data_IF_515127063509
#
_entry.id   IF_515127063509
#
_cell.length_a   1.000
_cell.length_b   1.000
_cell.length_c   1.000
_cell.angle_alpha   90.00
_cell.angle_beta   90.00
_cell.angle_gamma   90.00
#
_symmetry.space_group_name_H-M   'P 1'
#
loop_
_entity.id
_entity.type
_entity.pdbx_description
1 polymer ?
#
# COMPACT_ATOMS: atom_id res chain seq x y z
N UNK A 1 -46.25 -47.74 79.40
CA UNK A 1 -46.49 -47.32 77.93
C UNK A 1 -45.58 -45.72 77.96
N UNK A 2 -45.16 -45.78 76.85
CA UNK A 2 -44.03 -43.97 76.47
C UNK A 2 -44.50 -42.95 76.39
N UNK A 3 -43.81 -42.17 76.99
CA UNK A 3 -43.58 -40.86 76.52
C UNK A 3 -42.06 -39.78 77.06
N UNK A 4 -41.38 -40.34 75.80
CA UNK A 4 -40.73 -39.69 74.80
C UNK A 4 -40.28 -38.24 75.11
N UNK A 5 -39.13 -37.61 75.15
CA UNK A 5 -38.68 -36.70 75.37
C UNK A 5 -38.23 -35.80 74.00
N UNK A 6 -38.96 -34.96 74.02
CA UNK A 6 -38.42 -34.37 72.97
C UNK A 6 -36.51 -32.96 73.04
N UNK A 7 -36.01 -33.25 72.29
CA UNK A 7 -34.77 -32.51 72.41
C UNK A 7 -34.74 -31.56 70.76
N UNK A 8 -34.76 -30.45 70.84
CA UNK A 8 -34.74 -29.48 70.36
C UNK A 8 -33.32 -28.92 69.90
N UNK A 9 -32.78 -29.78 68.91
CA UNK A 9 -31.34 -29.38 68.18
C UNK A 9 -31.50 -28.19 67.13
N UNK A 10 -31.01 -26.69 67.46
CA UNK A 10 -30.93 -26.62 66.88
C UNK A 10 -29.62 -26.31 65.35
N UNK A 11 -29.59 -26.30 64.23
CA UNK A 11 -28.75 -26.75 63.20
C UNK A 11 -28.38 -25.00 63.26
N UNK A 12 -26.98 -24.39 63.25
CA UNK A 12 -26.75 -23.55 62.95
C UNK A 12 -25.78 -23.97 61.60
N UNK A 13 -26.89 -23.70 60.14
CA UNK A 13 -25.47 -23.78 58.64
C UNK A 13 -24.42 -22.94 59.13
N UNK A 14 -23.54 -22.70 58.44
CA UNK A 14 -22.21 -22.19 58.02
C UNK A 14 -22.17 -22.37 56.75
N UNK A 15 -22.27 -21.12 56.85
CA UNK A 15 -22.46 -20.58 54.54
C UNK A 15 -20.93 -20.15 54.80
N UNK A 16 -20.30 -21.04 53.88
CA UNK A 16 -18.78 -20.75 53.68
C UNK A 16 -19.08 -19.84 52.23
N UNK A 17 -18.99 -18.68 52.75
CA UNK A 17 -18.15 -17.48 51.16
C UNK A 17 -17.43 -18.08 50.56
N UNK A 18 -17.04 -18.92 49.28
CA UNK A 18 -16.30 -18.54 48.61
C UNK A 18 -15.83 -17.19 47.97
N UNK A 19 -14.95 -16.82 48.57
CA UNK A 19 -14.62 -14.98 47.68
C UNK A 19 -13.69 -15.45 46.21
N UNK A 20 -14.78 -15.54 45.15
CA UNK A 20 -13.85 -15.31 43.99
C UNK A 20 -12.99 -14.02 43.79
N UNK A 21 -11.90 -14.12 43.63
CA UNK A 21 -10.92 -13.33 43.33
C UNK A 21 -11.14 -12.54 41.84
N UNK A 22 -11.47 -11.26 41.73
CA UNK A 22 -11.11 -10.87 40.33
C UNK A 22 -9.80 -11.47 39.99
N UNK A 23 -9.84 -11.88 38.67
CA UNK A 23 -8.42 -12.50 37.91
C UNK A 23 -8.32 -10.83 37.16
N UNK A 24 -7.50 -10.17 37.58
CA UNK A 24 -7.63 -8.74 36.47
C UNK A 24 -6.89 -9.31 35.09
N UNK A 25 -7.33 -9.97 34.38
CA UNK A 25 -6.97 -9.58 33.00
C UNK A 25 -5.56 -9.02 31.92
N UNK A 26 -4.67 -9.43 32.58
CA UNK A 26 -3.60 -8.51 31.89
C UNK A 26 -3.66 -8.07 30.70
N UNK A 27 -4.15 -7.20 29.59
CA UNK A 27 -4.51 -7.03 28.33
C UNK A 27 -2.74 -7.13 28.04
N UNK A 28 -2.42 -7.97 26.90
CA UNK A 28 -1.01 -7.64 26.20
C UNK A 28 -0.72 -6.10 25.73
N UNK A 29 0.30 -5.68 25.74
CA UNK A 29 0.69 -4.23 25.68
C UNK A 29 0.86 -3.98 24.19
N UNK A 30 -0.40 -3.55 23.23
CA UNK A 30 -0.55 -3.19 22.00
C UNK A 30 0.70 -2.40 21.06
N UNK A 31 1.34 -2.87 20.49
CA UNK A 31 3.00 -2.18 20.07
C UNK A 31 2.63 -2.59 18.32
N UNK A 32 3.05 -2.11 17.98
CA UNK A 32 3.67 -2.00 16.58
C UNK A 32 2.63 -1.29 15.57
N UNK A 33 2.48 -1.93 14.23
CA UNK A 33 2.00 -1.03 12.87
C UNK A 33 0.27 -1.51 12.96
N UNK A 34 0.24 -0.13 13.24
CA UNK A 34 -1.74 0.17 12.70
C UNK A 34 -1.70 0.15 11.57
N UNK A 35 -1.92 -0.53 10.35
CA UNK A 35 -2.31 -0.46 9.10
C UNK A 35 -3.47 -0.01 9.05
N UNK A 36 -3.61 1.02 7.93
CA UNK A 36 -5.32 1.90 7.50
C UNK A 36 -5.71 1.16 7.01
N UNK A 37 -7.07 0.45 6.93
CA UNK A 37 -8.43 -0.54 6.18
C UNK A 37 -7.93 -2.11 6.89
N UNK A 38 -6.67 -2.58 7.88
CA UNK A 38 -6.61 -3.79 8.11
C UNK A 38 -6.82 -3.53 9.58
N UNK A 39 -5.98 -3.63 10.57
CA UNK A 39 -5.13 -3.37 12.31
C UNK A 39 -4.16 -3.50 12.47
N UNK A 40 -4.13 -3.72 13.54
CA UNK A 40 -2.18 -4.05 14.35
C UNK A 40 -1.65 -4.80 13.56
N UNK A 41 -0.45 -4.95 13.24
CA UNK A 41 0.53 -5.87 12.51
C UNK A 41 0.23 -6.45 11.41
N UNK A 42 -0.95 -6.56 10.83
CA UNK A 42 -1.38 -7.36 9.67
C UNK A 42 -1.85 -5.94 8.42
N UNK A 43 -1.29 -6.98 7.34
CA UNK A 43 -2.48 -5.99 6.29
C UNK A 43 -2.02 -6.97 4.89
N UNK A 44 -2.35 -6.39 3.94
CA UNK A 44 -3.01 -6.71 2.47
C UNK A 44 -2.41 -5.98 1.61
N UNK A 45 -1.44 -6.37 0.42
CA UNK A 45 -1.54 -5.19 -0.42
C UNK A 45 -2.05 -6.09 -1.91
N UNK A 46 -2.20 -5.40 -2.87
CA UNK A 46 -2.67 -5.57 -4.25
C UNK A 46 -1.37 -5.60 -5.29
N UNK A 47 -1.09 -6.47 -5.95
CA UNK A 47 -0.26 -6.42 -6.93
C UNK A 47 -0.69 -7.27 -8.16
N UNK A 48 -1.26 -5.67 -8.88
CA UNK A 48 -1.75 -5.46 -10.08
C UNK A 48 -0.77 -6.02 -11.53
N UNK A 49 -1.03 -6.86 -11.62
CA UNK A 49 -0.52 -7.58 -13.51
C UNK A 49 -1.46 -7.04 -14.46
N UNK A 50 -0.99 -6.48 -15.59
CA UNK A 50 -1.62 -5.74 -16.71
C UNK A 50 -1.20 -6.72 -17.78
N UNK A 51 -2.08 -6.82 -18.52
CA UNK A 51 -1.90 -7.57 -20.01
C UNK A 51 -2.75 -7.17 -20.92
N UNK A 52 -1.95 -7.50 -22.66
CA UNK A 52 -2.94 -6.71 -23.80
C UNK A 52 -1.79 -5.98 -24.11
N UNK A 53 -2.47 -4.62 -24.88
CA UNK A 53 -1.49 -4.56 -25.45
C UNK A 53 -0.59 -3.41 -24.68
N UNK A 54 -0.88 -2.72 -23.45
CA UNK A 54 -0.23 -2.32 -22.12
C UNK A 54 0.49 -3.26 -20.90
N UNK A 55 1.28 -4.37 -21.30
CA UNK A 55 1.54 -5.31 -19.98
C UNK A 55 2.66 -4.16 -19.06
N UNK A 56 2.39 -4.89 -18.11
CA UNK A 56 3.09 -4.36 -17.10
C UNK A 56 3.09 -4.62 -15.26
N UNK A 57 3.15 -4.08 -14.42
CA UNK A 57 3.01 -4.46 -12.90
C UNK A 57 2.96 -3.38 -12.25
N UNK A 58 1.77 -3.14 -11.14
CA UNK A 58 1.92 -1.93 -10.42
C UNK A 58 1.92 -2.55 -9.06
N UNK A 59 2.33 -2.34 -8.24
CA UNK A 59 2.90 -2.82 -7.24
C UNK A 59 2.08 -1.83 -5.93
N UNK A 60 1.23 -2.33 -5.38
CA UNK A 60 0.72 -1.42 -3.92
C UNK A 60 1.35 -0.83 -3.10
N UNK A 61 0.88 -0.33 -2.65
CA UNK A 61 1.35 0.83 -1.04
C UNK A 61 -0.08 0.32 -0.09
N UNK A 62 0.65 0.20 1.30
CA UNK A 62 -0.10 0.21 2.57
C UNK A 62 0.32 1.44 3.49
N UNK A 63 -0.21 2.31 3.60
CA UNK A 63 -0.38 2.91 5.00
C UNK A 63 -0.61 2.60 6.39
N UNK A 64 0.81 2.97 7.24
CA UNK A 64 0.41 2.43 8.81
C UNK A 64 0.57 3.89 9.74
N UNK A 65 0.58 3.62 11.01
CA UNK A 65 1.01 4.36 12.01
C UNK A 65 1.55 3.27 13.07
N UNK A 66 2.72 4.00 13.85
CA UNK A 66 3.43 2.80 14.88
C UNK A 66 2.19 3.55 15.96
N UNK A 67 2.03 2.48 16.78
CA UNK A 67 1.33 2.55 17.78
C UNK A 67 1.96 1.72 19.13
N UNK A 68 2.10 2.32 20.54
CA UNK A 68 2.36 1.74 21.80
C UNK A 68 1.73 1.79 22.69
N UNK A 69 1.02 1.17 23.58
CA UNK A 69 0.36 1.04 24.61
C UNK A 69 1.23 1.54 26.22
N UNK A 70 2.43 1.48 26.01
CA UNK A 70 3.75 1.22 27.00
C UNK A 70 3.84 2.43 27.34
N UNK A 71 4.05 3.30 26.25
CA UNK A 71 4.43 4.94 26.30
C UNK A 71 3.50 5.83 25.79
N UNK A 72 3.00 6.77 26.79
CA UNK A 72 1.71 7.72 26.53
C UNK A 72 2.82 8.76 25.27
N UNK A 73 1.98 8.83 23.92
CA UNK A 73 2.20 10.09 22.99
C UNK A 73 2.51 11.17 23.90
N UNK A 74 3.48 12.33 23.66
CA UNK A 74 3.66 13.48 24.15
C UNK A 74 4.40 13.99 22.84
N UNK A 75 4.62 15.28 22.47
CA UNK A 75 5.37 16.08 21.66
C UNK A 75 6.91 16.03 22.36
N UNK A 76 7.61 16.05 20.97
CA UNK A 76 8.83 15.59 20.78
C UNK A 76 9.34 13.94 20.83
N UNK A 77 8.40 13.49 21.01
CA UNK A 77 8.83 11.95 20.92
C UNK A 77 8.68 11.62 19.56
N UNK A 78 9.35 10.81 19.16
CA UNK A 78 10.34 10.48 17.87
C UNK A 78 10.05 8.66 17.98
N UNK A 79 9.56 7.92 16.63
CA UNK A 79 9.34 6.85 16.81
C UNK A 79 11.06 6.20 15.61
N UNK A 80 11.56 5.47 15.91
CA UNK A 80 12.76 5.09 14.63
C UNK A 80 12.03 3.36 14.68
N UNK A 81 11.89 2.79 13.21
CA UNK A 81 11.51 1.54 13.52
C UNK A 81 12.80 1.25 12.09
N UNK A 82 12.72 -0.13 12.50
CA UNK A 82 13.99 -0.83 11.58
C UNK A 82 13.38 -2.11 11.17
N UNK A 83 13.02 -2.25 9.94
CA UNK A 83 13.08 -3.95 9.65
C UNK A 83 14.61 -4.48 9.72
N UNK A 84 14.42 -5.66 10.31
CA UNK A 84 15.54 -6.66 10.92
C UNK A 84 15.18 -8.30 10.38
N UNK A 85 14.07 -7.99 9.73
CA UNK A 85 13.61 -9.86 9.19
C UNK A 85 14.90 -9.98 8.36
N UNK A 86 15.10 -11.55 8.23
CA UNK A 86 16.05 -12.70 7.78
C UNK A 86 16.33 -12.23 6.14
N UNK A 87 16.87 -11.84 5.17
CA UNK A 87 16.87 -11.69 3.64
C UNK A 87 16.62 -10.20 3.83
N UNK A 88 17.04 -9.32 4.48
CA UNK A 88 16.77 -7.78 4.16
C UNK A 88 18.55 -7.83 3.58
N UNK A 89 18.64 -6.98 2.16
CA UNK A 89 19.64 -7.03 1.57
C UNK A 89 20.45 -5.42 2.02
N UNK A 90 19.88 -4.72 2.64
CA UNK A 90 20.43 -3.22 2.17
C UNK A 90 21.62 -2.87 3.25
N UNK A 91 22.20 -1.84 3.11
CA UNK A 91 23.09 -1.35 4.01
C UNK A 91 23.13 0.35 3.90
N UNK A 92 22.39 0.89 4.88
CA UNK A 92 21.71 0.42 6.17
C UNK A 92 20.40 -0.30 5.71
N UNK A 93 20.30 -1.10 6.82
CA UNK A 93 18.72 -1.91 7.02
C UNK A 93 17.59 -0.70 6.69
N UNK A 94 16.35 -0.95 6.13
CA UNK A 94 15.14 -0.13 5.79
C UNK A 94 15.12 -0.03 7.26
N UNK A 95 15.01 1.56 7.23
CA UNK A 95 14.76 2.34 8.80
C UNK A 95 13.54 3.38 8.25
N UNK A 96 12.68 3.72 9.25
CA UNK A 96 11.80 4.74 9.20
C UNK A 96 12.05 5.88 10.60
N UNK A 97 11.55 6.42 10.70
CA UNK A 97 12.07 7.98 11.96
C UNK A 97 10.42 8.70 11.42
N UNK A 98 9.94 8.75 12.68
CA UNK A 98 8.69 9.12 12.24
C UNK A 98 7.83 10.10 14.01
N UNK A 99 7.83 11.46 13.82
CA UNK A 99 7.03 11.69 15.14
C UNK A 99 6.29 11.22 15.72
N UNK A 100 5.88 11.85 16.93
CA UNK A 100 4.73 11.42 17.70
C UNK A 100 3.77 12.17 18.17
N UNK A 101 3.69 13.19 17.54
CA UNK A 101 3.18 14.72 18.03
C UNK A 101 1.81 14.57 18.47
N UNK A 102 0.80 13.60 18.16
CA UNK A 102 -0.37 13.89 18.65
C UNK A 102 -1.09 11.83 19.01
N UNK A 103 -1.59 12.07 19.78
CA UNK A 103 -2.50 10.91 20.41
C UNK A 103 -1.73 9.09 20.00
N UNK A 104 -2.34 8.42 19.51
CA UNK A 104 -1.76 7.38 20.37
C UNK A 104 -0.99 6.53 18.43
N UNK A 105 -0.08 7.53 17.97
CA UNK A 105 -0.45 6.77 16.75
C UNK A 105 1.42 8.28 16.77
N UNK A 106 1.96 8.04 15.36
CA UNK A 106 3.28 8.40 14.81
C UNK A 106 2.22 8.82 13.58
N UNK A 107 3.38 9.72 12.93
CA UNK A 107 2.97 10.21 11.91
C UNK A 107 3.13 8.83 10.85
N UNK A 108 2.35 9.01 9.72
CA UNK A 108 2.23 8.05 8.42
C UNK A 108 3.55 7.52 7.75
N UNK A 109 3.64 6.22 7.94
CA UNK A 109 4.41 5.21 7.57
C UNK A 109 3.72 4.76 6.23
N UNK A 110 4.63 4.61 5.00
CA UNK A 110 4.36 4.34 3.50
C UNK A 110 5.11 3.22 3.54
N UNK A 111 4.49 1.51 3.22
CA UNK A 111 5.18 0.31 3.43
C UNK A 111 4.77 0.08 1.53
N UNK A 112 6.32 -0.20 0.91
CA UNK A 112 5.90 -0.90 -0.25
C UNK A 112 7.13 -2.28 -0.51
N UNK A 113 6.61 -3.36 -0.56
CA UNK A 113 7.20 -4.76 -1.04
C UNK A 113 8.78 -4.30 -1.47
N UNK A 114 9.80 -4.99 -0.62
CA UNK A 114 11.20 -4.91 -1.10
C UNK A 114 12.28 -5.56 -0.27
N UNK A 115 13.29 -4.98 -0.06
CA UNK A 115 14.37 -5.99 0.49
C UNK A 115 15.64 -4.58 0.93
N UNK A 116 15.21 -3.25 -0.23
CA UNK A 116 16.37 -2.17 -0.16
C UNK A 116 15.69 -0.61 0.46
N UNK A 117 16.56 -0.09 1.28
CA UNK A 117 16.43 1.33 1.90
C UNK A 117 16.02 2.05 0.90
N UNK A 118 14.76 2.98 0.68
CA UNK A 118 14.49 3.98 0.45
C UNK A 118 13.69 5.33 1.29
N UNK A 119 14.79 6.49 0.93
CA UNK A 119 14.49 7.52 1.73
C UNK A 119 12.57 7.55 2.07
N UNK A 120 11.51 7.38 1.49
CA UNK A 120 10.56 7.85 1.45
C UNK A 120 9.34 6.77 2.09
N UNK A 121 10.07 5.63 1.77
CA UNK A 121 8.98 4.38 1.58
C UNK A 121 10.10 3.37 2.54
N UNK A 122 9.35 2.86 3.36
CA UNK A 122 9.99 1.66 4.67
C UNK A 122 9.31 0.32 4.02
N UNK A 123 10.62 -0.80 3.97
CA UNK A 123 10.24 -1.99 3.09
C UNK A 123 10.25 -2.99 4.07
N UNK A 124 9.60 -3.84 3.58
CA UNK A 124 9.19 -5.37 4.04
C UNK A 124 9.49 -6.14 3.26
N UNK A 125 9.52 -7.72 3.28
CA UNK A 125 8.89 -9.02 2.74
C UNK A 125 7.75 -9.47 2.62
N UNK A 126 7.22 -9.28 1.19
CA UNK A 126 5.86 -9.87 1.37
C UNK A 126 5.79 -10.93 1.68
N UNK A 127 4.59 -11.94 2.22
CA UNK A 127 3.81 -12.88 2.50
C UNK A 127 4.75 -13.76 2.89
N UNK A 128 5.42 -13.10 4.58
CA UNK A 128 6.32 -13.46 5.35
C UNK A 128 6.20 -12.64 6.69
N UNK A 129 6.54 -12.99 7.59
CA UNK A 129 6.55 -12.71 9.16
C UNK A 129 7.72 -11.54 9.01
N UNK A 130 7.16 -10.49 9.43
CA UNK A 130 8.59 -8.94 9.45
C UNK A 130 8.87 -8.89 10.74
N UNK A 131 10.01 -9.01 11.15
CA UNK A 131 10.53 -8.93 12.63
C UNK A 131 10.76 -7.17 12.40
N UNK A 132 10.44 -6.22 13.30
CA UNK A 132 10.76 -4.96 13.13
C UNK A 132 11.16 -4.68 14.73
N UNK A 133 12.53 -3.77 14.71
CA UNK A 133 13.13 -3.46 16.18
C UNK A 133 12.40 -1.73 16.40
N UNK A 134 11.91 -1.60 17.21
CA UNK A 134 11.90 0.23 17.36
C UNK A 134 12.35 0.54 18.54
N UNK A 135 12.31 2.12 18.57
CA UNK A 135 13.36 2.73 19.67
C UNK A 135 12.14 4.31 19.65
N UNK A 136 11.29 4.57 21.00
CA UNK A 136 11.21 6.33 20.72
C UNK A 136 12.09 6.73 21.81
N UNK A 137 11.77 7.78 20.91
CA UNK A 137 13.57 8.89 21.58
C UNK A 137 12.89 10.43 21.71
N UNK A 138 12.89 10.94 23.29
CA UNK A 138 12.89 11.93 23.82
C UNK A 138 14.05 13.01 23.60
N UNK A 139 14.46 14.20 22.99
CA UNK A 139 15.84 14.62 22.24
C UNK A 139 16.46 13.88 22.25
N UNK A 140 16.43 13.02 21.32
CA UNK A 140 17.73 12.12 20.87
C UNK A 140 18.05 10.44 21.50
N UNK A 141 17.91 11.09 23.40
CA UNK A 141 17.88 9.70 24.27
C UNK A 141 16.85 8.54 23.84
N UNK A 142 17.03 7.39 23.50
CA UNK A 142 16.23 6.25 23.83
C UNK A 142 15.31 6.22 25.03
N UNK A 143 13.81 6.29 24.88
CA UNK A 143 13.26 6.20 26.79
C UNK A 143 12.46 5.06 26.17
N UNK A 144 12.27 4.18 25.05
CA UNK A 144 11.70 2.77 24.89
C UNK A 144 12.11 2.00 23.96
N UNK A 145 12.42 1.06 23.75
CA UNK A 145 12.97 0.43 22.66
C UNK A 145 12.02 -0.89 22.83
N UNK A 146 11.88 -1.89 21.96
CA UNK A 146 11.23 -3.25 21.88
C UNK A 146 11.20 -4.04 20.52
N UNK A 147 10.97 -5.05 20.09
CA UNK A 147 10.22 -5.53 19.25
C UNK A 147 8.58 -5.71 18.92
N UNK A 148 8.84 -6.16 17.42
CA UNK A 148 7.01 -6.35 17.56
C UNK A 148 7.24 -7.31 15.70
N UNK A 149 6.43 -8.13 15.73
CA UNK A 149 6.52 -8.78 14.20
C UNK A 149 4.56 -8.22 13.61
N UNK A 150 5.27 -8.06 11.90
CA UNK A 150 3.50 -7.94 11.31
C UNK A 150 3.92 -9.05 9.67
N UNK A 151 2.69 -9.25 9.93
CA UNK A 151 2.25 -10.14 8.48
C UNK A 151 1.86 -9.17 7.41
N UNK A 152 2.43 -9.15 6.19
CA UNK A 152 2.05 -8.33 5.05
C UNK A 152 1.51 -9.33 3.91
N UNK A 153 0.89 -9.33 3.63
CA UNK A 153 0.69 -10.28 2.57
C UNK A 153 0.45 -9.97 1.18
N UNK A 154 0.36 -10.53 0.18
CA UNK A 154 -0.02 -9.90 -1.26
C UNK A 154 -0.65 -10.69 -1.75
N UNK A 155 -2.18 -9.66 -2.08
CA UNK A 155 -3.10 -10.62 -3.57
C UNK A 155 -2.46 -10.35 -4.94
N UNK A 156 -2.83 -11.28 -5.84
CA UNK A 156 -2.90 -11.07 -7.16
C UNK A 156 -3.88 -10.44 -8.17
N UNK A 157 -3.89 -9.52 -9.03
CA UNK A 157 -4.78 -9.36 -9.81
C UNK A 157 -4.68 -9.02 -11.22
N UNK A 158 -5.17 -9.62 -11.77
CA UNK A 158 -4.88 -9.63 -13.58
C UNK A 158 -5.99 -8.26 -14.39
N UNK A 159 -5.71 -7.72 -14.69
CA UNK A 159 -6.61 -6.80 -15.26
C UNK A 159 -5.62 -6.23 -16.68
N UNK A 160 -6.91 -6.50 -17.83
CA UNK A 160 -6.33 -5.94 -19.19
C UNK A 160 -6.33 -4.59 -19.45
N UNK A 161 -5.30 -4.15 -19.84
CA UNK A 161 -5.03 -2.84 -20.41
C UNK A 161 -4.82 -2.20 -21.94
N UNK A 162 -5.57 -1.97 -22.17
CA UNK A 162 -5.88 -0.98 -23.51
C UNK A 162 -5.11 -0.11 -24.08
N UNK A 163 -4.36 0.12 -25.30
CA UNK A 163 -3.67 1.15 -25.59
C UNK A 163 -4.67 2.34 -25.79
N UNK A 164 -4.86 3.75 -25.44
CA UNK A 164 -5.71 4.67 -26.17
C UNK A 164 -4.80 4.81 -27.65
N UNK A 165 -5.70 5.16 -28.38
CA UNK A 165 -5.17 5.66 -29.85
C UNK A 165 -5.71 6.91 -30.12
N UNK A 166 -5.01 7.83 -30.75
CA UNK A 166 -5.20 9.11 -30.90
C UNK A 166 -4.49 9.03 -32.56
N UNK A 167 -5.04 10.07 -33.70
CA UNK A 167 -4.40 10.33 -34.98
C UNK A 167 -3.76 11.14 -34.84
N UNK A 168 -2.53 11.72 -35.05
CA UNK A 168 -1.20 12.17 -35.30
C UNK A 168 -1.28 12.96 -36.69
N UNK A 169 -0.73 13.91 -36.93
CA UNK A 169 -0.36 14.02 -38.26
C UNK A 169 1.21 14.35 -37.79
N UNK A 170 2.31 13.42 -39.23
CA UNK A 170 3.49 14.02 -38.52
C UNK A 170 4.27 14.29 -40.18
N UNK A 171 5.40 14.54 -40.08
CA UNK A 171 6.28 14.69 -41.44
C UNK A 171 6.60 13.71 -42.10
N UNK A 172 6.75 12.96 -42.88
CA UNK A 172 7.25 11.44 -43.46
C UNK A 172 9.07 12.26 -43.73
N UNK A 173 9.33 13.55 -44.10
CA UNK A 173 10.30 14.25 -44.46
C UNK A 173 11.23 14.11 -43.24
N UNK A 174 11.93 12.94 -42.80
CA UNK A 174 12.75 12.59 -41.38
C UNK A 174 13.45 14.05 -41.09
N UNK A 175 14.06 14.72 -41.65
CA UNK A 175 14.82 16.26 -41.13
C UNK A 175 14.07 17.26 -40.88
N UNK A 176 12.91 17.32 -40.87
CA UNK A 176 11.65 18.20 -40.95
C UNK A 176 11.43 18.31 -38.94
N UNK A 177 11.17 18.93 -38.47
CA UNK A 177 10.60 18.31 -36.95
C UNK A 177 9.25 19.05 -36.65
N UNK A 178 8.85 20.39 -37.71
CA UNK A 178 7.81 20.72 -37.42
C UNK A 178 6.75 20.98 -38.92
N UNK A 179 5.50 20.57 -38.67
CA UNK A 179 4.56 20.31 -39.62
C UNK A 179 4.48 21.57 -40.98
N UNK A 180 4.50 23.05 -40.13
CA UNK A 180 4.51 23.75 -41.16
C UNK A 180 5.25 24.00 -42.50
N UNK A 181 6.16 23.25 -42.31
CA UNK A 181 7.29 22.99 -43.19
C UNK A 181 7.56 21.77 -43.89
N UNK A 182 7.07 21.01 -43.63
CA UNK A 182 6.09 19.64 -44.25
C UNK A 182 6.10 19.65 -45.34
N UNK A 183 6.99 18.45 -46.48
CA UNK A 183 6.35 18.93 -47.93
C UNK A 183 5.51 17.22 -48.25
N UNK A 184 6.02 16.70 -47.45
CA UNK A 184 4.57 15.04 -47.51
C UNK A 184 4.18 15.22 -46.09
N UNK A 185 3.35 15.21 -45.82
CA UNK A 185 2.22 15.12 -44.45
C UNK A 185 1.80 13.39 -44.59
N UNK A 186 1.97 13.25 -42.98
CA UNK A 186 0.91 11.68 -42.92
C UNK A 186 0.24 11.94 -41.74
N UNK A 187 -0.96 10.88 -41.66
CA UNK A 187 -1.39 10.98 -40.47
C UNK A 187 -1.29 8.92 -40.03
N UNK A 188 -0.38 9.32 -38.42
CA UNK A 188 -0.68 8.07 -38.38
C UNK A 188 -1.50 7.71 -36.94
N UNK A 189 -1.80 6.79 -36.50
CA UNK A 189 -2.19 6.52 -35.13
C UNK A 189 -1.05 6.46 -34.02
N UNK A 190 -1.15 6.90 -32.94
CA UNK A 190 -0.21 6.61 -31.70
C UNK A 190 -1.46 6.36 -30.58
N UNK A 191 -0.54 4.99 -30.59
CA UNK A 191 -1.06 4.53 -28.97
C UNK A 191 -0.27 4.69 -27.59
N UNK A 192 -0.80 5.30 -27.09
CA UNK A 192 -0.31 5.29 -25.63
C UNK A 192 -0.91 4.79 -24.53
N UNK A 193 -0.08 4.28 -23.23
CA UNK A 193 -0.74 3.38 -22.58
C UNK A 193 -0.92 4.27 -21.34
N UNK A 194 -2.17 4.49 -20.31
CA UNK A 194 -2.21 4.95 -19.25
C UNK A 194 -0.97 5.60 -18.39
N UNK A 195 0.07 5.15 -18.07
CA UNK A 195 1.39 5.46 -17.34
C UNK A 195 2.14 6.01 -18.41
N UNK A 196 1.39 6.55 -19.83
CA UNK A 196 3.03 7.46 -20.38
C UNK A 196 3.84 6.51 -20.78
N UNK A 197 4.14 5.16 -20.37
CA UNK A 197 5.57 4.63 -20.26
C UNK A 197 5.85 3.72 -21.20
N UNK A 198 4.98 3.39 -22.69
CA UNK A 198 5.49 3.16 -23.77
C UNK A 198 3.86 3.41 -25.03
N UNK A 199 4.93 3.76 -26.13
CA UNK A 199 3.71 4.78 -27.37
C UNK A 199 4.35 3.55 -28.17
N UNK A 200 3.65 3.27 -29.50
CA UNK A 200 3.45 2.12 -30.65
C UNK A 200 2.78 3.32 -31.68
N UNK A 201 3.21 3.15 -32.94
CA UNK A 201 2.79 3.76 -33.87
C UNK A 201 2.01 2.72 -34.85
N UNK A 202 0.89 2.67 -35.13
CA UNK A 202 0.30 1.94 -36.72
C UNK A 202 -0.05 3.01 -37.58
N UNK A 203 -0.72 2.33 -38.19
CA UNK A 203 -1.56 2.96 -40.33
C UNK A 203 -1.52 3.94 -40.17
N UNK A 204 0.01 4.12 -40.87
CA UNK A 204 0.48 5.46 -41.21
C UNK A 204 -0.14 5.31 -43.16
N UNK A 205 -0.42 6.48 -43.02
CA UNK A 205 -1.45 6.91 -44.76
C UNK A 205 -0.47 8.01 -45.14
N UNK A 206 0.05 7.51 -46.29
CA UNK A 206 0.55 9.31 -46.72
C UNK A 206 -0.44 9.85 -47.44
N UNK A 207 -0.41 10.89 -47.09
CA UNK A 207 -1.63 11.83 -47.80
C UNK A 207 -0.64 12.11 -49.51
N UNK A 208 -0.92 11.69 -49.99
CA UNK A 208 -0.58 12.33 -51.65
C UNK A 208 -0.95 13.45 -51.78
N UNK A 209 0.25 14.16 -51.81
CA UNK A 209 -0.05 15.50 -51.93
C UNK A 209 -0.72 16.13 -52.85
N UNK A 210 -1.45 15.70 -53.67
CA UNK A 210 -2.46 15.90 -54.63
C UNK A 210 -3.95 15.53 -54.51
N UNK A 211 -4.59 15.24 -53.52
CA UNK A 211 -5.62 15.39 -53.31
C UNK A 211 -6.28 15.78 -52.01
N UNK A 212 -6.06 17.04 -52.33
CA UNK A 212 -6.70 17.76 -51.04
C UNK A 212 -8.31 16.71 -50.17
N UNK A 213 -8.05 16.06 -48.99
CA UNK A 213 -8.63 16.06 -48.44
C UNK A 213 -10.25 16.50 -47.97
N UNK A 214 -11.02 15.75 -48.45
CA UNK A 214 -12.23 17.22 -48.39
C UNK A 214 -12.64 16.67 -46.58
N UNK A 215 -13.27 18.18 -46.45
CA UNK A 215 -13.14 18.34 -44.46
C UNK A 215 -14.37 17.12 -44.32
N UNK A 216 -14.96 16.56 -45.17
CA UNK A 216 -15.63 15.40 -44.96
C UNK A 216 -15.15 13.86 -44.30
N UNK A 217 -14.17 13.38 -44.99
CA UNK A 217 -13.06 12.63 -45.44
C UNK A 217 -12.04 12.60 -43.90
N UNK A 218 -11.66 13.68 -43.39
CA UNK A 218 -11.29 14.21 -42.24
C UNK A 218 -11.88 13.62 -41.00
N UNK A 219 -13.93 14.09 -41.23
CA UNK A 219 -14.36 13.66 -40.19
C UNK A 219 -14.60 12.79 -40.00
N UNK A 220 -14.86 11.85 -40.88
CA UNK A 220 -15.08 9.99 -41.10
C UNK A 220 -13.92 9.63 -40.40
N UNK A 221 -12.97 10.11 -40.69
CA UNK A 221 -11.53 9.75 -39.95
C UNK A 221 -11.55 9.34 -38.62
N UNK A 222 -11.80 11.29 -37.62
CA UNK A 222 -11.72 11.79 -36.83
C UNK A 222 -13.04 10.68 -35.84
N UNK A 223 -14.36 10.29 -36.69
CA UNK A 223 -15.33 9.87 -36.06
C UNK A 223 -15.23 8.27 -36.05
N UNK A 224 -14.03 7.48 -36.48
CA UNK A 224 -13.79 6.04 -36.61
C UNK A 224 -14.83 5.20 -37.53
N UNK A 225 -15.19 5.69 -37.94
CA UNK A 225 -16.09 5.51 -39.16
C UNK A 225 -15.53 4.77 -40.35
N UNK A 226 -14.20 4.24 -40.21
CA UNK A 226 -13.69 3.29 -41.11
C UNK A 226 -13.41 2.10 -40.48
N UNK A 227 -14.63 1.61 -40.28
CA UNK A 227 -14.58 -0.02 -40.01
C UNK A 227 -14.37 -0.66 -40.98
N UNK A 228 -13.04 -1.70 -41.11
CA UNK A 228 -12.89 -2.42 -41.91
C UNK A 228 -13.61 -3.87 -41.50
#
# INVERSE_FOLDING_TARGET
MKLVRQAVLNVFGIFSLSFVAPVALSQEPQVGLEFKGFGLNVAQITITEFFGECPGEDIGEVKAHFISSVNPPSAGHRVVIRNVTEGMKSTPIPYTNREYDDGRRSQGITLIPGTEHKRRTFRFIPNKTNTFEFEILQDKQVINKGSFESVISTTNKKVERKMTWRSEEFCVDTDKTYMKDCKTPGIREKGSCPDSSTYKYRNIRHLESKKKLTKMEILKFRQGIFRQ
#
